data_IF_515783632045
#
_entry.id   IF_515783632045
#
_cell.length_a   1.000
_cell.length_b   1.000
_cell.length_c   1.000
_cell.angle_alpha   90.00
_cell.angle_beta   90.00
_cell.angle_gamma   90.00
#
_symmetry.space_group_name_H-M   'P 1'
#
loop_
_entity.id
_entity.type
_entity.pdbx_description
1 polymer ?
#
# COMPACT_ATOMS: atom_id res chain seq x y z
N UNK A 1 -10.36 14.48 -23.57
CA UNK A 1 -9.91 13.87 -22.30
C UNK A 1 -9.90 12.60 -21.92
N UNK A 2 -11.69 12.16 -22.00
CA UNK A 2 -11.73 10.66 -21.02
C UNK A 2 -10.88 9.19 -21.60
N UNK A 3 -10.92 9.83 -23.19
CA UNK A 3 -9.94 9.17 -24.35
C UNK A 3 -8.98 8.05 -24.26
N UNK A 4 -8.11 9.72 -23.45
CA UNK A 4 -6.48 9.33 -23.81
C UNK A 4 -6.43 8.77 -21.76
N UNK A 5 -7.23 8.68 -20.90
CA UNK A 5 -7.18 8.18 -19.74
C UNK A 5 -7.38 6.22 -20.02
N UNK A 6 -8.81 6.65 -20.80
CA UNK A 6 -8.99 5.11 -20.87
C UNK A 6 -8.07 4.20 -21.83
N UNK A 7 -7.30 4.95 -22.42
CA UNK A 7 -5.97 4.28 -23.28
C UNK A 7 -4.55 3.55 -22.43
N UNK A 8 -4.71 4.91 -21.54
CA UNK A 8 -3.71 4.32 -20.45
C UNK A 8 -3.87 3.37 -19.57
N UNK A 9 -5.25 3.02 -18.86
CA UNK A 9 -5.57 2.29 -18.69
C UNK A 9 -5.60 0.55 -18.57
N UNK A 10 -5.93 0.86 -20.01
CA UNK A 10 -5.80 -0.39 -21.18
C UNK A 10 -5.21 -1.20 -21.18
N UNK A 11 -3.45 -0.19 -21.40
CA UNK A 11 -2.52 -0.39 -21.68
C UNK A 11 -1.79 -1.07 -20.09
N UNK A 12 -2.05 -0.53 -19.35
CA UNK A 12 -1.53 -0.73 -17.49
C UNK A 12 -2.44 -2.04 -17.51
N UNK A 13 -3.65 -2.57 -17.44
CA UNK A 13 -4.29 -3.32 -17.40
C UNK A 13 -3.86 -5.09 -18.28
N UNK A 14 -3.02 -4.67 -19.40
CA UNK A 14 -2.69 -5.67 -19.94
C UNK A 14 -1.29 -5.94 -19.94
N UNK A 15 -0.92 -4.93 -19.21
CA UNK A 15 0.88 -5.69 -18.54
C UNK A 15 0.89 -6.45 -17.40
N UNK A 16 1.67 -7.39 -17.64
CA UNK A 16 1.76 -8.15 -16.41
C UNK A 16 2.55 -7.66 -15.31
N UNK A 17 3.16 -6.85 -15.45
CA UNK A 17 4.12 -6.23 -14.49
C UNK A 17 3.50 -5.44 -13.23
N UNK A 18 2.66 -4.71 -13.32
CA UNK A 18 1.76 -4.35 -12.41
C UNK A 18 0.86 -5.03 -11.48
N UNK A 19 0.66 -6.31 -12.26
CA UNK A 19 -0.02 -7.51 -11.23
C UNK A 19 1.39 -8.57 -10.75
N UNK A 20 2.61 -8.38 -11.04
CA UNK A 20 3.46 -9.37 -10.33
C UNK A 20 3.98 -8.41 -9.21
N UNK A 21 3.95 -6.70 -9.65
CA UNK A 21 4.32 -5.73 -8.45
C UNK A 21 3.37 -6.01 -7.34
N UNK A 22 2.24 -5.30 -7.58
CA UNK A 22 0.70 -5.82 -6.75
C UNK A 22 1.35 -7.13 -5.88
N UNK A 23 1.16 -7.89 -6.50
CA UNK A 23 1.48 -9.72 -5.66
C UNK A 23 2.88 -10.04 -4.66
N UNK A 24 4.28 -8.98 -5.34
CA UNK A 24 4.71 -8.56 -4.24
C UNK A 24 4.98 -8.04 -3.37
N UNK A 25 3.82 -6.45 -3.41
CA UNK A 25 3.40 -5.77 -2.02
C UNK A 25 2.25 -6.78 -0.95
N UNK A 26 1.90 -7.42 -1.85
CA UNK A 26 0.73 -7.85 -0.83
C UNK A 26 1.44 -9.01 -0.13
N UNK A 27 2.25 -9.91 -0.67
CA UNK A 27 3.11 -10.88 -0.39
C UNK A 27 4.08 -10.50 0.73
N UNK A 28 4.55 -9.05 0.32
CA UNK A 28 5.14 -8.90 1.76
C UNK A 28 5.33 -8.19 2.77
N UNK A 29 4.13 -7.56 2.42
CA UNK A 29 2.83 -7.17 4.17
C UNK A 29 2.16 -8.49 4.31
N UNK A 30 1.94 -9.30 3.60
CA UNK A 30 1.33 -10.63 4.35
C UNK A 30 2.52 -11.35 5.06
N UNK A 31 3.81 -11.35 4.73
CA UNK A 31 4.67 -12.26 4.88
C UNK A 31 5.23 -11.55 6.09
N UNK A 32 5.27 -9.97 6.21
CA UNK A 32 5.66 -9.15 7.55
C UNK A 32 4.76 -9.30 8.01
N UNK A 33 3.22 -9.09 8.68
CA UNK A 33 2.59 -9.62 9.29
C UNK A 33 2.18 -10.84 9.83
N UNK A 34 2.46 -11.82 8.65
CA UNK A 34 2.24 -13.52 9.28
C UNK A 34 3.51 -14.06 9.91
N UNK A 35 4.74 -13.43 9.03
CA UNK A 35 5.65 -14.13 9.88
C UNK A 35 6.06 -13.55 10.94
N UNK A 36 6.25 -12.33 10.96
CA UNK A 36 6.82 -12.00 12.67
C UNK A 36 5.36 -12.26 13.51
N UNK A 37 4.43 -12.52 13.34
CA UNK A 37 3.40 -12.74 14.07
C UNK A 37 3.95 -14.00 14.71
N UNK A 38 3.81 -15.29 13.43
CA UNK A 38 3.65 -16.97 13.72
C UNK A 38 5.27 -17.26 14.92
N UNK A 39 6.05 -16.19 14.32
CA UNK A 39 7.31 -16.47 15.02
C UNK A 39 7.32 -16.15 16.38
N UNK A 40 6.67 -14.95 16.68
CA UNK A 40 6.54 -14.24 18.17
C UNK A 40 5.24 -14.71 18.54
N UNK A 41 4.63 -15.90 18.59
CA UNK A 41 3.23 -16.67 19.05
C UNK A 41 4.23 -17.68 19.88
N UNK A 42 5.04 -18.36 18.75
CA UNK A 42 6.02 -19.59 19.14
C UNK A 42 6.88 -19.55 19.61
N UNK A 43 7.51 -18.48 20.03
CA UNK A 43 8.80 -18.20 20.52
C UNK A 43 8.15 -17.97 22.05
N UNK A 44 7.50 -17.71 22.12
CA UNK A 44 6.79 -17.24 23.31
C UNK A 44 6.12 -17.98 23.98
N UNK A 45 6.10 -18.91 24.90
CA UNK A 45 5.51 -19.87 25.14
C UNK A 45 4.95 -19.55 26.60
N UNK A 46 5.06 -18.46 27.31
CA UNK A 46 4.81 -17.89 28.16
C UNK A 46 2.85 -16.92 27.69
N UNK A 47 2.18 -17.57 28.78
CA UNK A 47 0.57 -17.22 28.39
C UNK A 47 0.45 -15.62 28.22
N UNK A 48 1.26 -14.98 29.49
CA UNK A 48 0.64 -13.41 29.39
C UNK A 48 1.85 -12.38 27.62
N UNK A 49 2.60 -13.05 27.23
CA UNK A 49 3.30 -12.21 26.63
C UNK A 49 2.76 -12.68 24.97
N UNK A 50 2.64 -13.93 25.05
CA UNK A 50 1.87 -14.64 23.81
C UNK A 50 1.05 -13.82 23.50
N UNK A 51 0.08 -13.01 24.54
CA UNK A 51 -1.41 -12.50 24.33
C UNK A 51 -0.97 -10.94 23.72
N UNK A 52 0.19 -10.57 24.31
CA UNK A 52 1.27 -9.77 23.38
C UNK A 52 0.88 -9.46 22.46
N UNK A 53 2.04 -10.32 21.62
CA UNK A 53 1.85 -10.89 20.14
C UNK A 53 1.01 -10.77 19.64
N UNK A 54 -0.43 -11.71 19.99
CA UNK A 54 -1.27 -11.66 19.54
C UNK A 54 -2.20 -10.54 19.20
N UNK A 55 -2.08 -9.42 20.07
CA UNK A 55 -2.85 -7.94 19.87
C UNK A 55 -1.86 -7.49 19.18
N UNK A 56 -0.87 -7.30 18.17
CA UNK A 56 -0.19 -6.96 17.44
C UNK A 56 -0.80 -7.69 15.77
N UNK A 57 -1.81 -8.62 15.83
CA UNK A 57 -2.35 -9.12 14.62
C UNK A 57 -3.74 -8.84 14.97
N UNK A 58 -4.37 -8.95 15.80
CA UNK A 58 -5.61 -8.66 16.22
C UNK A 58 -6.01 -6.99 15.63
N UNK A 59 -7.20 -6.50 15.37
CA UNK A 59 -7.48 -5.10 15.60
C UNK A 59 -7.80 -4.75 16.78
N UNK A 60 -7.44 -3.41 17.23
CA UNK A 60 -7.19 -2.45 16.21
C UNK A 60 -6.17 -2.04 15.68
N UNK A 61 -4.37 -2.89 16.78
CA UNK A 61 -3.53 -2.70 16.45
C UNK A 61 -2.29 -2.95 15.30
N UNK A 62 -3.54 -3.69 14.31
CA UNK A 62 -2.77 -4.22 12.75
C UNK A 62 -3.02 -3.23 11.86
N UNK A 63 -3.80 -2.16 12.12
CA UNK A 63 -4.32 -0.67 11.41
C UNK A 63 -2.60 -0.18 11.08
N UNK A 64 -2.17 0.44 12.75
CA UNK A 64 -0.52 1.02 12.54
C UNK A 64 0.48 -0.06 11.66
N UNK A 65 0.02 -1.67 12.05
CA UNK A 65 1.22 -2.03 11.42
C UNK A 65 0.84 -2.51 10.17
N UNK A 66 -0.32 -1.89 9.38
CA UNK A 66 -0.85 -2.39 8.01
C UNK A 66 -0.27 -0.58 7.36
N UNK A 67 -0.50 0.42 8.09
CA UNK A 67 -0.12 1.63 7.04
C UNK A 67 1.66 1.75 7.37
N UNK A 68 2.00 1.48 8.57
CA UNK A 68 3.48 1.64 8.78
C UNK A 68 4.22 0.66 7.48
N UNK A 69 3.94 -0.69 7.74
CA UNK A 69 4.50 -1.38 6.68
C UNK A 69 4.15 -1.58 5.50
N UNK A 70 2.70 -0.92 4.86
CA UNK A 70 2.14 0.14 3.81
C UNK A 70 2.99 1.09 3.13
N UNK A 71 3.25 1.92 3.94
CA UNK A 71 4.12 3.42 3.39
C UNK A 71 5.42 2.60 3.31
N UNK A 72 6.39 1.64 3.95
CA UNK A 72 7.24 1.57 3.03
C UNK A 72 7.83 0.56 2.06
N UNK A 73 6.50 -0.29 2.10
CA UNK A 73 6.49 -1.65 1.13
C UNK A 73 5.69 -0.71 0.00
N UNK A 74 4.49 -0.25 0.13
CA UNK A 74 4.18 0.45 -1.09
C UNK A 74 4.76 1.94 -1.64
N UNK A 75 5.89 2.70 -0.88
CA UNK A 75 6.02 3.47 -1.67
C UNK A 75 7.52 3.19 -2.32
N UNK A 76 8.38 2.06 -1.60
CA UNK A 76 9.55 1.93 -2.22
C UNK A 76 9.56 1.05 -3.34
N UNK A 77 8.65 -0.62 -3.17
CA UNK A 77 8.17 -1.40 -4.09
C UNK A 77 7.31 -0.83 -5.07
N UNK A 78 6.32 -0.28 -4.78
CA UNK A 78 5.09 -0.33 -6.09
C UNK A 78 5.74 0.94 -6.14
N UNK A 79 5.40 2.18 -5.54
CA UNK A 79 5.31 3.64 -6.28
C UNK A 79 6.33 3.71 -7.11
N UNK A 80 7.53 3.39 -6.76
CA UNK A 80 9.21 4.20 -7.38
C UNK A 80 9.60 2.97 -8.65
N UNK A 81 9.10 1.72 -8.41
CA UNK A 81 9.60 0.68 -9.07
C UNK A 81 8.32 0.44 -10.50
N UNK A 82 6.89 0.78 -10.28
CA UNK A 82 5.92 1.07 -11.23
C UNK A 82 6.64 2.26 -12.12
N UNK A 83 6.36 3.50 -11.45
CA UNK A 83 6.79 4.54 -11.57
C UNK A 83 8.02 4.71 -12.85
N UNK A 84 8.99 4.36 -11.84
CA UNK A 84 10.78 4.22 -13.12
C UNK A 84 10.10 3.65 -14.47
N UNK A 85 9.70 2.45 -14.21
CA UNK A 85 9.48 1.54 -14.97
C UNK A 85 8.89 1.72 -16.16
N UNK A 86 7.28 2.44 -15.94
CA UNK A 86 6.58 3.07 -16.75
C UNK A 86 7.11 4.23 -17.64
N UNK A 87 8.08 5.02 -16.96
CA UNK A 87 8.35 5.91 -17.58
C UNK A 87 9.87 5.80 -18.23
N UNK A 88 10.31 4.45 -18.00
CA UNK A 88 11.36 4.33 -18.58
C UNK A 88 11.22 3.65 -20.01
N UNK A 89 10.12 2.99 -20.04
CA UNK A 89 9.48 1.96 -20.85
C UNK A 89 8.98 3.72 -22.17
N UNK A 90 8.70 4.22 -21.80
CA UNK A 90 8.07 5.47 -22.87
C UNK A 90 9.38 6.02 -23.82
N UNK A 91 10.39 6.37 -22.75
CA UNK A 91 11.71 6.33 -23.52
C UNK A 91 12.49 5.33 -24.25
N UNK A 92 12.52 4.69 -23.86
CA UNK A 92 13.16 3.01 -24.31
C UNK A 92 12.12 2.97 -26.12
N UNK A 93 11.25 3.35 -25.58
CA UNK A 93 10.60 3.14 -27.42
C UNK A 93 10.47 4.58 -28.10
N UNK A 94 10.63 5.85 -28.07
CA UNK A 94 10.72 6.53 -28.04
C UNK A 94 9.21 7.04 -28.27
N UNK A 95 7.62 6.92 -27.82
CA UNK A 95 7.05 7.02 -27.71
C UNK A 95 6.42 8.79 -27.31
N UNK A 96 7.21 9.00 -26.32
CA UNK A 96 7.13 10.79 -26.17
C UNK A 96 7.64 11.37 -27.42
N UNK A 97 8.09 10.93 -28.46
CA UNK A 97 8.67 11.49 -29.62
C UNK A 97 7.24 11.46 -30.93
N UNK A 98 6.95 10.00 -30.69
CA UNK A 98 5.55 9.96 -31.72
C UNK A 98 4.45 11.01 -31.13
N UNK A 99 3.98 11.34 -29.80
CA UNK A 99 3.09 11.69 -29.47
C UNK A 99 3.22 13.49 -29.52
N UNK A 100 4.54 13.85 -29.32
CA UNK A 100 4.43 15.46 -29.85
C UNK A 100 4.44 15.68 -31.30
N UNK A 101 5.01 14.21 -32.52
CA UNK A 101 4.54 14.70 -33.34
C UNK A 101 3.47 14.40 -34.01
N UNK A 102 2.72 13.89 -32.98
CA UNK A 102 0.48 13.64 -33.53
C UNK A 102 0.17 15.13 -33.11
N UNK A 103 0.75 15.74 -32.55
CA UNK A 103 0.08 17.74 -32.65
C UNK A 103 -0.18 17.52 -30.38
N UNK A 104 0.07 16.38 -29.78
CA UNK A 104 0.02 16.67 -28.69
C UNK A 104 0.67 17.53 -27.71
N UNK A 105 0.45 18.50 -26.61
CA UNK A 105 0.84 19.37 -26.24
C UNK A 105 1.91 18.54 -24.98
N UNK A 106 3.00 18.77 -24.59
CA UNK A 106 4.15 18.41 -23.79
C UNK A 106 3.28 18.11 -22.55
N UNK A 107 2.62 19.34 -22.35
CA UNK A 107 1.81 19.13 -20.55
C UNK A 107 0.85 18.38 -20.83
N UNK A 108 0.03 18.67 -22.18
CA UNK A 108 -0.78 17.45 -21.94
C UNK A 108 -0.70 15.92 -21.47
N UNK A 109 0.50 15.76 -22.04
CA UNK A 109 1.25 14.33 -22.27
C UNK A 109 1.23 13.73 -20.81
N UNK A 110 2.48 14.48 -19.86
CA UNK A 110 3.03 14.85 -18.73
C UNK A 110 2.06 14.76 -17.95
N UNK A 111 0.94 15.31 -17.69
CA UNK A 111 -0.29 15.41 -16.85
C UNK A 111 -1.23 14.03 -17.12
N UNK A 112 -1.41 13.52 -18.42
CA UNK A 112 -2.25 12.59 -18.38
C UNK A 112 -1.36 11.12 -17.77
N UNK A 113 0.03 10.90 -18.07
CA UNK A 113 1.05 10.24 -17.84
C UNK A 113 0.63 9.76 -16.16
N UNK A 114 0.96 11.30 -15.27
CA UNK A 114 1.32 11.54 -14.16
C UNK A 114 -0.38 11.28 -13.55
N UNK A 115 -1.53 11.07 -13.73
CA UNK A 115 -2.66 11.34 -13.49
C UNK A 115 -2.64 9.60 -13.72
N UNK A 116 -2.46 9.18 -14.89
CA UNK A 116 -2.59 7.13 -15.19
C UNK A 116 -1.37 6.62 -13.67
N UNK A 117 -0.50 6.87 -14.11
CA UNK A 117 -0.04 6.31 -12.69
C UNK A 117 -0.13 6.71 -11.49
N UNK A 118 -0.54 7.52 -11.25
CA UNK A 118 -1.19 8.22 -9.91
C UNK A 118 -2.29 7.31 -9.64
N UNK A 119 -2.78 6.94 -10.54
CA UNK A 119 -4.72 6.42 -10.29
C UNK A 119 -4.55 5.00 -10.18
N UNK A 120 -3.44 4.62 -10.70
CA UNK A 120 -2.94 2.98 -10.33
C UNK A 120 -2.30 2.48 -9.38
N UNK A 121 -1.34 3.74 -8.35
CA UNK A 121 -0.66 3.58 -7.70
C UNK A 121 -1.65 3.44 -6.41
N UNK A 122 -2.53 4.77 -6.92
CA UNK A 122 -3.66 4.85 -5.09
C UNK A 122 -4.54 3.21 -5.33
N UNK A 123 -5.26 2.61 -6.61
CA UNK A 123 -5.68 2.02 -6.62
C UNK A 123 -5.21 0.15 -5.88
N UNK A 124 -4.33 0.31 -6.37
CA UNK A 124 -2.92 -0.68 -5.73
C UNK A 124 -2.77 -0.53 -4.02
N UNK A 125 -2.19 0.21 -3.76
CA UNK A 125 -2.14 0.93 -2.39
C UNK A 125 -3.48 0.84 -1.58
N UNK A 126 -4.76 1.03 -2.13
CA UNK A 126 -6.05 0.27 -1.44
C UNK A 126 -6.33 -0.83 -1.88
N UNK A 127 -6.26 -1.57 -2.77
CA UNK A 127 -5.98 -2.79 -2.77
C UNK A 127 -5.32 -3.57 -1.76
N UNK A 128 -3.87 -3.24 -1.79
CA UNK A 128 -3.35 -3.77 -0.36
C UNK A 128 -3.47 -3.79 0.61
N UNK A 129 -4.41 -2.60 1.30
CA UNK A 129 -4.68 -2.26 2.66
C UNK A 129 -6.07 -3.37 2.63
N UNK A 130 -7.17 -3.12 1.95
CA UNK A 130 -8.11 -4.02 2.04
C UNK A 130 -7.90 -5.27 2.04
N UNK A 131 -6.93 -5.84 1.48
CA UNK A 131 -6.41 -7.23 1.10
C UNK A 131 -5.71 -7.45 3.38
N UNK A 132 -4.78 -6.65 3.62
CA UNK A 132 -4.02 -6.18 4.74
C UNK A 132 -5.03 -6.58 5.88
N UNK A 133 -6.20 -5.70 5.91
CA UNK A 133 -7.74 -5.90 6.83
C UNK A 133 -8.09 -7.44 6.64
N UNK A 134 -8.49 -7.61 5.48
CA UNK A 134 -9.38 -8.71 5.40
C UNK A 134 -8.11 -10.59 6.11
N UNK A 135 -7.32 -10.37 5.89
CA UNK A 135 -6.38 -11.38 6.27
C UNK A 135 -6.12 -10.81 7.95
N UNK A 136 -6.20 -9.81 8.80
CA UNK A 136 -6.43 -9.33 9.93
C UNK A 136 -7.58 -8.93 10.91
N UNK A 137 -8.72 -9.41 10.01
CA UNK A 137 -10.17 -9.71 10.25
C UNK A 137 -10.13 -11.03 10.52
N UNK A 138 -9.77 -12.11 9.63
CA UNK A 138 -9.52 -13.58 9.49
C UNK A 138 -8.56 -13.71 10.94
N UNK A 139 -7.69 -13.24 11.24
CA UNK A 139 -6.91 -13.63 12.27
C UNK A 139 -7.73 -13.56 13.58
N UNK A 140 -8.01 -12.20 13.59
CA UNK A 140 -8.90 -12.53 15.18
C UNK A 140 -10.21 -13.00 15.03
N UNK A 141 -10.76 -13.27 13.85
CA UNK A 141 -11.68 -14.51 14.03
C UNK A 141 -11.29 -15.64 14.12
N UNK A 142 -9.97 -16.31 13.57
CA UNK A 142 -9.36 -17.57 14.44
C UNK A 142 -8.67 -17.35 15.67
N UNK A 143 -8.59 -16.28 16.34
CA UNK A 143 -8.10 -16.06 17.93
C UNK A 143 -9.13 -16.00 18.31
N UNK A 144 -10.41 -15.83 18.30
CA UNK A 144 -11.70 -15.71 18.79
C UNK A 144 -11.55 -14.42 19.95
N UNK A 145 -10.69 -12.98 18.64
CA UNK A 145 -11.13 -11.67 19.64
C UNK A 145 -12.28 -10.81 19.08
N UNK A 146 -12.99 -10.22 20.00
CA UNK A 146 -13.94 -9.74 19.34
C UNK A 146 -13.70 -8.97 18.20
N UNK A 147 -13.87 -8.38 17.14
CA UNK A 147 -13.73 -7.40 15.49
C UNK A 147 -14.23 -6.15 16.22
N UNK A 148 -13.10 -5.14 17.20
CA UNK A 148 -13.77 -3.90 17.62
C UNK A 148 -12.65 -2.71 17.26
N UNK A 149 -13.11 -2.11 16.62
CA UNK A 149 -12.06 -0.48 16.37
C UNK A 149 -12.08 0.15 17.28
N UNK A 150 -12.83 0.21 18.39
CA UNK A 150 -12.87 0.60 19.58
C UNK A 150 -12.18 -0.43 21.08
N UNK A 151 -10.85 0.20 21.78
CA UNK A 151 -10.50 -1.31 22.61
C UNK A 151 -9.72 0.29 23.62
N UNK A 152 -10.04 0.28 24.91
CA UNK A 152 -9.85 0.99 26.19
C UNK A 152 -8.46 1.28 25.89
N UNK A 153 -7.60 0.79 25.40
CA UNK A 153 -6.04 0.94 25.16
C UNK A 153 -5.40 1.07 24.08
N UNK A 154 -6.06 1.15 23.07
CA UNK A 154 -5.98 1.24 21.53
C UNK A 154 -5.81 1.84 20.63
N UNK A 155 -5.58 2.36 19.59
CA UNK A 155 -5.14 3.47 19.11
C UNK A 155 -6.50 3.71 18.34
N UNK A 156 -7.07 4.93 18.48
CA UNK A 156 -8.44 5.36 18.01
C UNK A 156 -8.60 5.90 16.61
N UNK A 157 -9.30 5.68 15.70
CA UNK A 157 -9.38 5.86 14.52
C UNK A 157 -9.36 7.21 14.27
N UNK A 158 -9.52 8.15 15.10
CA UNK A 158 -8.80 9.55 14.66
C UNK A 158 -7.77 10.26 15.40
N UNK A 159 -7.05 9.27 16.00
CA UNK A 159 -5.75 9.43 16.45
C UNK A 159 -4.84 8.76 15.27
N UNK A 160 -5.00 7.80 14.67
CA UNK A 160 -4.24 7.17 13.40
C UNK A 160 -4.36 8.26 12.33
N UNK A 161 -5.34 9.12 11.94
CA UNK A 161 -5.40 10.24 11.22
C UNK A 161 -4.51 11.28 11.91
N UNK A 162 -4.40 11.30 12.44
CA UNK A 162 -3.62 12.42 13.35
C UNK A 162 -1.80 12.08 13.25
N UNK A 163 -1.55 11.34 13.50
CA UNK A 163 -0.19 10.21 13.21
C UNK A 163 0.46 9.78 12.24
N UNK A 164 -0.59 10.08 11.43
CA UNK A 164 -0.13 10.08 9.56
C UNK A 164 0.64 11.33 9.41
N UNK A 165 0.31 12.66 10.05
CA UNK A 165 0.45 14.24 9.87
C UNK A 165 1.32 14.44 10.54
N UNK A 166 2.41 14.92 10.07
CA UNK A 166 4.21 15.21 10.80
C UNK A 166 3.38 16.26 11.23
N UNK A 167 3.34 16.97 12.88
CA UNK A 167 3.10 17.55 13.65
C UNK A 167 4.46 18.90 13.19
N UNK A 168 3.89 19.62 13.12
CA UNK A 168 4.83 20.77 12.56
C UNK A 168 5.52 21.44 13.80
N UNK A 169 5.52 20.89 15.21
CA UNK A 169 5.31 21.64 16.25
C UNK A 169 6.38 21.71 17.02
N UNK A 170 6.65 20.51 17.66
CA UNK A 170 7.76 20.21 18.34
C UNK A 170 9.36 19.53 18.56
N UNK A 171 9.99 21.01 17.69
CA UNK A 171 11.36 20.38 18.38
C UNK A 171 11.81 21.41 19.82
N UNK A 172 12.08 20.75 20.79
CA UNK A 172 12.77 21.15 21.78
C UNK A 172 14.22 22.23 21.39
N UNK A 173 14.53 23.10 21.71
CA UNK A 173 15.24 24.46 21.60
C UNK A 173 16.65 23.51 22.10
#
# INVERSE_FOLDING_TARGET
MNLTINAEMLKVGKRWMPYILFVLLVAGVAVVVWLFGYVAYKEDQNFQEGQKALRTFAYPWTITALLDNGQFWGTIIFVAIFTSSTMATEYSWGTVRQAIVRGQSRAAYLATKLLGTTIICAAALLGALGVGLLFSAWASAAAGQPITLDVADGPSVPELGLSAWPSLGDQPR
#
